data_IF_627377576309
#
_entry.id   IF_627377576309
#
_cell.length_a   1.000
_cell.length_b   1.000
_cell.length_c   1.000
_cell.angle_alpha   90.00
_cell.angle_beta   90.00
_cell.angle_gamma   90.00
#
_symmetry.space_group_name_H-M   'P 1'
#
loop_
_entity.id
_entity.type
_entity.pdbx_description
1 polymer ?
#
# COMPACT_ATOMS: atom_id res chain seq x y z
N UNK A 1 38.91 -8.23 -8.47
CA UNK A 1 37.57 -8.53 -7.92
C UNK A 1 36.86 -7.67 -8.34
N UNK A 2 35.94 -7.52 -8.88
CA UNK A 2 35.01 -6.15 -9.32
C UNK A 2 34.29 -5.79 -7.55
N UNK A 3 34.07 -4.35 -7.95
CA UNK A 3 33.61 -3.83 -6.73
C UNK A 3 32.18 -4.22 -6.58
N UNK A 4 30.85 -4.46 -7.53
CA UNK A 4 29.96 -5.46 -7.38
C UNK A 4 30.01 -6.60 -6.45
N UNK A 5 31.23 -7.50 -6.73
CA UNK A 5 31.24 -8.51 -5.33
C UNK A 5 31.27 -8.07 -4.16
N UNK A 6 31.72 -6.69 -4.14
CA UNK A 6 32.52 -6.20 -1.94
C UNK A 6 31.16 -6.27 -1.85
N UNK A 7 29.85 -4.97 -3.08
CA UNK A 7 28.91 -5.13 -2.38
C UNK A 7 27.44 -6.16 -2.25
N UNK A 8 27.59 -7.14 -3.09
CA UNK A 8 26.81 -7.95 -2.81
C UNK A 8 27.43 -9.27 -1.33
N UNK A 9 28.40 -9.11 -1.51
CA UNK A 9 29.13 -9.99 -0.12
C UNK A 9 28.90 -9.39 1.12
N UNK A 10 29.02 -7.51 1.22
CA UNK A 10 28.57 -6.72 2.27
C UNK A 10 27.27 -6.87 2.37
N UNK A 11 26.23 -7.00 1.62
CA UNK A 11 24.92 -6.89 1.54
C UNK A 11 24.55 -8.31 1.94
N UNK A 12 24.70 -9.31 1.90
CA UNK A 12 24.53 -11.13 2.36
C UNK A 12 25.16 -11.12 3.89
N UNK A 13 26.10 -10.47 3.93
CA UNK A 13 26.65 -10.34 5.44
C UNK A 13 25.57 -9.64 6.68
N UNK A 14 25.48 -8.57 6.17
CA UNK A 14 24.38 -7.33 6.75
C UNK A 14 23.02 -8.31 7.01
N UNK A 15 22.40 -8.67 6.08
CA UNK A 15 20.94 -10.24 5.85
C UNK A 15 21.53 -11.28 7.01
N UNK A 16 22.58 -11.97 6.92
CA UNK A 16 23.18 -12.99 8.11
C UNK A 16 22.87 -11.84 9.49
N UNK A 17 23.53 -11.25 9.72
CA UNK A 17 23.73 -10.44 11.06
C UNK A 17 22.71 -9.97 11.69
N UNK A 18 21.74 -9.35 10.95
CA UNK A 18 20.33 -9.11 11.25
C UNK A 18 19.49 -10.07 11.47
N UNK A 19 19.36 -11.35 10.74
CA UNK A 19 18.75 -12.55 11.13
C UNK A 19 19.14 -13.13 12.14
N UNK A 20 20.55 -12.87 12.52
CA UNK A 20 21.10 -13.44 14.12
C UNK A 20 21.09 -12.64 14.80
N UNK A 21 20.50 -11.50 15.12
CA UNK A 21 20.11 -10.13 16.20
C UNK A 21 19.08 -10.54 16.10
N UNK A 22 18.29 -10.78 14.84
CA UNK A 22 16.70 -10.90 15.67
C UNK A 22 16.29 -12.18 16.31
N UNK A 23 16.90 -13.24 16.22
CA UNK A 23 17.17 -14.72 16.78
C UNK A 23 17.18 -14.20 18.34
N UNK A 24 18.47 -13.93 18.59
CA UNK A 24 19.47 -13.38 19.99
C UNK A 24 18.04 -12.74 20.74
N UNK A 25 17.48 -11.92 19.93
CA UNK A 25 16.77 -10.36 20.80
C UNK A 25 15.35 -11.33 20.89
N UNK A 26 14.91 -12.40 19.95
CA UNK A 26 14.00 -13.27 20.30
C UNK A 26 13.31 -14.20 21.32
N UNK A 27 14.93 -15.03 21.40
CA UNK A 27 15.14 -15.93 22.98
C UNK A 27 15.21 -14.87 24.10
N UNK A 28 16.02 -14.03 23.96
CA UNK A 28 15.87 -12.96 25.35
C UNK A 28 14.71 -12.64 25.35
N UNK A 29 13.58 -11.74 25.22
CA UNK A 29 12.39 -11.46 25.39
C UNK A 29 11.54 -12.68 25.84
N UNK A 30 11.93 -13.69 24.96
CA UNK A 30 10.93 -14.91 25.39
C UNK A 30 11.31 -15.18 27.14
N UNK A 31 12.47 -15.22 27.28
CA UNK A 31 13.19 -15.82 28.48
C UNK A 31 12.56 -14.72 29.47
N UNK A 32 12.88 -13.55 29.24
CA UNK A 32 12.74 -12.63 30.09
C UNK A 32 11.09 -12.06 30.75
N UNK A 33 10.10 -12.35 29.60
CA UNK A 33 8.79 -13.28 29.84
C UNK A 33 8.38 -14.01 30.50
N UNK A 34 8.76 -15.19 29.96
CA UNK A 34 8.54 -16.95 31.11
C UNK A 34 9.15 -16.45 32.38
N UNK A 35 10.20 -15.84 32.87
CA UNK A 35 11.01 -15.17 33.82
C UNK A 35 9.52 -14.80 34.62
N UNK A 36 9.21 -13.34 33.86
CA UNK A 36 8.63 -12.56 34.71
C UNK A 36 6.86 -13.23 35.36
N UNK A 37 6.36 -14.14 34.34
CA UNK A 37 5.01 -14.82 34.02
C UNK A 37 5.12 -15.82 35.32
N UNK A 38 6.56 -16.43 35.36
CA UNK A 38 6.37 -17.64 36.38
C UNK A 38 6.75 -16.72 38.06
N UNK A 39 7.23 -15.63 37.77
CA UNK A 39 7.65 -15.18 39.23
C UNK A 39 6.02 -14.45 39.70
N UNK A 40 5.26 -13.83 38.86
CA UNK A 40 4.17 -13.12 38.94
C UNK A 40 3.02 -14.28 39.57
N UNK A 41 3.32 -15.77 38.91
CA UNK A 41 2.26 -17.00 39.13
C UNK A 41 2.92 -17.02 40.37
N UNK A 42 4.23 -17.58 41.11
CA UNK A 42 4.87 -18.10 42.21
C UNK A 42 4.00 -16.78 43.32
N UNK A 43 4.55 -15.88 42.96
CA UNK A 43 3.70 -14.68 44.10
C UNK A 43 2.51 -14.55 44.63
N UNK A 44 1.42 -14.99 43.49
CA UNK A 44 0.00 -15.15 43.65
C UNK A 44 -0.60 -16.10 44.23
N UNK A 45 0.30 -17.79 44.13
CA UNK A 45 0.35 -19.07 44.61
C UNK A 45 0.58 -18.73 45.96
N UNK A 46 1.88 -17.50 46.84
CA UNK A 46 2.26 -17.49 47.71
C UNK A 46 1.21 -16.64 48.60
N UNK A 47 0.56 -15.97 48.04
CA UNK A 47 -0.69 -15.11 48.80
C UNK A 47 -1.52 -16.40 49.16
N UNK A 48 -2.22 -16.62 48.04
CA UNK A 48 -3.41 -17.88 48.09
C UNK A 48 -3.01 -19.08 49.03
N UNK A 49 -2.04 -19.51 49.90
CA UNK A 49 -1.48 -20.21 50.92
C UNK A 49 -1.51 -19.72 52.11
N UNK A 50 -1.20 -18.44 52.26
CA UNK A 50 -1.47 -17.95 53.57
C UNK A 50 -2.78 -17.50 54.11
N UNK A 51 -3.64 -17.37 53.62
CA UNK A 51 -5.27 -17.05 53.97
C UNK A 51 -6.11 -18.41 54.27
N UNK A 52 -5.68 -19.37 54.27
CA UNK A 52 -6.84 -20.46 54.96
C UNK A 52 -6.33 -20.62 55.95
N UNK A 53 -6.56 -19.77 57.24
CA UNK A 53 -6.41 -20.19 58.25
C UNK A 53 -7.04 -18.88 59.32
N UNK A 54 -7.86 -17.61 59.86
CA UNK A 54 -8.21 -17.81 61.04
C UNK A 54 -9.83 -16.88 60.33
N UNK A 55 -11.05 -17.53 61.24
CA UNK A 55 -12.08 -17.00 61.70
C UNK A 55 -13.43 -16.54 60.61
N UNK A 56 -14.12 -18.18 60.92
CA UNK A 56 -15.93 -17.42 61.12
C UNK A 56 -16.04 -16.10 61.73
N UNK A 57 -17.00 -15.63 60.98
CA UNK A 57 -17.67 -14.50 61.73
C UNK A 57 -17.69 -13.20 61.31
N UNK A 58 -17.87 -12.42 60.09
CA UNK A 58 -18.88 -11.45 60.12
C UNK A 58 -19.37 -10.80 58.81
N UNK A 59 -20.71 -10.70 58.36
CA UNK A 59 -21.20 -10.08 57.73
C UNK A 59 -21.29 -9.48 56.69
N UNK A 60 -21.70 -10.07 55.43
CA UNK A 60 -22.64 -9.56 54.89
C UNK A 60 -22.53 -8.03 54.50
N UNK A 61 -21.75 -7.55 53.13
CA UNK A 61 -22.66 -6.93 52.17
C UNK A 61 -21.12 -6.68 50.89
N UNK A 62 -21.47 -6.79 49.87
CA UNK A 62 -20.21 -6.22 49.14
C UNK A 62 -20.01 -7.35 47.81
N UNK A 63 -20.66 -7.39 46.75
CA UNK A 63 -20.15 -8.69 45.17
C UNK A 63 -20.37 -9.84 45.64
N UNK A 64 -21.19 -10.68 45.32
CA UNK A 64 -21.78 -11.54 44.46
C UNK A 64 -21.03 -12.25 43.55
N UNK A 65 -19.82 -12.17 43.43
CA UNK A 65 -19.21 -12.71 42.41
C UNK A 65 -19.24 -14.32 42.83
N UNK A 66 -20.58 -15.06 41.96
CA UNK A 66 -20.28 -16.77 42.46
C UNK A 66 -18.90 -16.91 41.63
N UNK A 67 -18.32 -18.27 42.69
CA UNK A 67 -16.98 -19.32 42.49
C UNK A 67 -17.11 -19.44 40.99
N UNK A 68 -18.62 -20.10 40.36
CA UNK A 68 -18.76 -20.41 39.03
C UNK A 68 -18.27 -18.82 38.26
N UNK A 69 -18.63 -17.70 38.66
CA UNK A 69 -18.41 -16.59 37.52
C UNK A 69 -16.94 -16.49 37.82
N UNK A 70 -15.92 -16.37 38.68
CA UNK A 70 -15.18 -17.05 38.50
C UNK A 70 -14.10 -17.67 37.52
N UNK A 71 -14.47 -18.79 37.87
CA UNK A 71 -14.19 -20.15 37.44
C UNK A 71 -14.51 -19.84 35.45
N UNK A 72 -15.71 -19.03 35.06
CA UNK A 72 -15.60 -18.58 33.67
C UNK A 72 -14.81 -17.07 33.69
N UNK A 73 -14.76 -16.62 34.53
CA UNK A 73 -14.06 -15.02 34.20
C UNK A 73 -12.35 -15.48 33.77
N UNK A 74 -11.55 -16.54 34.60
CA UNK A 74 -10.51 -16.61 34.35
C UNK A 74 -9.97 -17.23 33.12
N UNK A 75 -10.57 -17.96 32.08
CA UNK A 75 -9.95 -18.30 30.42
C UNK A 75 -9.87 -16.81 29.75
N UNK A 76 -11.24 -16.11 29.95
CA UNK A 76 -11.66 -15.06 29.35
C UNK A 76 -10.70 -13.83 29.30
N UNK A 77 -10.24 -14.00 31.09
CA UNK A 77 -9.09 -12.31 30.99
C UNK A 77 -8.05 -13.41 30.09
N UNK A 78 -7.58 -14.42 30.13
CA UNK A 78 -5.92 -14.69 30.02
C UNK A 78 -6.43 -14.60 27.84
N UNK A 79 -7.59 -15.18 27.68
CA UNK A 79 -7.63 -14.93 26.47
C UNK A 79 -7.32 -13.07 25.93
N UNK A 80 -7.95 -12.29 26.93
CA UNK A 80 -7.80 -11.04 26.75
C UNK A 80 -6.43 -9.82 26.70
N UNK A 81 -5.63 -11.23 27.55
CA UNK A 81 -4.37 -10.64 27.87
C UNK A 81 -3.38 -11.04 26.85
N UNK A 82 -3.61 -12.26 26.19
CA UNK A 82 -3.14 -12.40 24.46
C UNK A 82 -3.53 -12.02 23.76
N UNK A 83 -4.68 -11.16 23.07
CA UNK A 83 -4.95 -10.82 22.39
C UNK A 83 -4.78 -9.18 22.57
N UNK A 84 -4.61 -8.59 23.58
CA UNK A 84 -4.07 -7.45 24.03
C UNK A 84 -2.51 -7.24 23.87
N UNK A 85 -1.77 -8.42 24.20
CA UNK A 85 -0.53 -8.63 23.88
C UNK A 85 -0.54 -8.04 22.29
N UNK A 86 -0.52 -9.45 21.83
CA UNK A 86 -0.81 -9.09 20.22
C UNK A 86 -1.03 -8.01 19.48
N UNK A 87 -2.22 -7.21 19.91
CA UNK A 87 -2.58 -6.00 19.75
C UNK A 87 -0.92 -5.04 19.29
N UNK A 88 -0.86 -5.08 21.06
CA UNK A 88 0.26 -4.04 21.46
C UNK A 88 1.49 -4.70 20.38
N UNK A 89 1.62 -5.72 20.42
CA UNK A 89 3.32 -6.12 19.31
C UNK A 89 2.65 -5.47 18.03
N UNK A 90 1.80 -6.04 16.87
CA UNK A 90 1.82 -5.27 15.76
C UNK A 90 1.44 -3.60 15.79
N UNK A 91 0.77 -3.04 16.76
CA UNK A 91 0.76 -1.55 16.49
C UNK A 91 2.16 -0.77 16.73
N UNK A 92 2.97 -1.65 17.44
CA UNK A 92 4.53 -1.34 18.12
C UNK A 92 5.07 -1.31 16.52
N UNK A 93 5.45 -2.48 15.98
CA UNK A 93 5.94 -2.81 14.83
C UNK A 93 5.34 -2.07 13.41
N UNK A 94 3.82 -1.65 13.69
CA UNK A 94 3.31 -0.82 12.16
C UNK A 94 3.89 0.85 12.62
N UNK A 95 4.05 1.11 13.98
CA UNK A 95 4.98 2.48 14.00
C UNK A 95 5.79 2.65 13.76
N UNK A 96 6.73 1.29 14.16
CA UNK A 96 8.42 1.49 13.55
C UNK A 96 8.21 1.32 12.06
N UNK A 97 7.65 1.04 11.19
CA UNK A 97 7.41 0.22 9.32
C UNK A 97 7.08 1.54 8.91
N UNK A 98 6.33 2.28 9.86
CA UNK A 98 5.05 3.61 8.88
C UNK A 98 5.70 4.01 8.31
N UNK A 99 6.98 4.70 8.42
CA UNK A 99 7.55 6.17 8.21
C UNK A 99 8.64 5.43 6.79
N UNK A 100 9.09 3.70 7.01
CA UNK A 100 9.96 3.60 5.98
C UNK A 100 8.59 3.10 4.79
N UNK A 101 7.33 2.65 5.12
CA UNK A 101 7.11 2.45 3.76
C UNK A 101 6.52 3.65 3.26
N UNK A 102 5.73 4.67 3.82
CA UNK A 102 5.65 6.28 3.37
C UNK A 102 6.88 6.62 2.42
N UNK A 103 8.03 5.99 3.31
CA UNK A 103 9.17 6.66 2.15
C UNK A 103 9.52 5.58 0.34
N UNK A 104 9.35 4.77 0.98
CA UNK A 104 9.20 3.61 -0.47
C UNK A 104 8.26 4.17 -1.06
N UNK A 105 6.93 4.31 -0.29
CA UNK A 105 5.66 4.58 -1.65
C UNK A 105 6.14 5.93 -1.99
N UNK A 106 6.38 6.71 -1.81
CA UNK A 106 6.81 8.30 -2.17
C UNK A 106 7.91 8.01 -3.19
N UNK A 107 9.16 6.97 -2.97
CA UNK A 107 10.17 6.59 -4.39
C UNK A 107 9.48 6.10 -5.46
N UNK A 108 8.74 5.04 -4.89
CA UNK A 108 8.20 3.99 -5.98
C UNK A 108 7.15 5.55 -6.74
N UNK A 109 6.53 5.87 -5.93
CA UNK A 109 5.56 7.36 -6.91
C UNK A 109 6.57 7.69 -7.96
N UNK A 110 7.27 8.43 -7.51
CA UNK A 110 8.58 9.27 -7.87
C UNK A 110 8.96 8.34 -9.25
N UNK A 111 9.91 7.13 -9.08
CA UNK A 111 9.80 6.27 -10.20
C UNK A 111 9.14 6.44 -11.73
N UNK A 112 7.90 6.01 -10.79
CA UNK A 112 6.73 5.35 -11.74
C UNK A 112 6.44 7.03 -12.83
N UNK A 113 6.63 8.32 -11.98
CA UNK A 113 6.43 9.77 -12.89
C UNK A 113 7.39 10.03 -13.52
N UNK A 114 8.88 9.22 -13.02
CA UNK A 114 9.57 9.77 -14.52
C UNK A 114 9.49 8.19 -15.16
N UNK A 115 9.17 7.22 -15.38
CA UNK A 115 8.89 6.03 -16.43
C UNK A 115 7.71 6.44 -17.31
N UNK A 116 6.53 7.03 -16.64
CA UNK A 116 5.65 7.75 -17.94
C UNK A 116 6.01 8.79 -18.33
N UNK A 117 7.03 9.51 -17.86
CA UNK A 117 7.12 10.70 -18.66
C UNK A 117 8.77 11.11 -18.66
N UNK A 118 9.28 10.37 -19.58
CA UNK A 118 10.61 10.58 -19.99
C UNK A 118 10.92 11.63 -20.68
N UNK A 119 12.22 12.35 -20.08
CA UNK A 119 12.68 13.41 -20.10
C UNK A 119 12.01 14.66 -19.12
N UNK A 120 11.12 14.76 -18.51
CA UNK A 120 10.94 15.48 -17.52
C UNK A 120 12.21 15.46 -16.18
N UNK A 121 12.90 16.52 -15.85
CA UNK A 121 13.61 16.69 -15.10
C UNK A 121 12.96 17.21 -13.66
N UNK A 122 11.66 17.87 -13.53
CA UNK A 122 10.96 18.15 -12.39
C UNK A 122 9.78 17.68 -12.56
N UNK A 123 8.71 17.73 -11.16
CA UNK A 123 7.70 17.67 -11.07
C UNK A 123 6.59 18.26 -10.26
N UNK A 124 5.92 19.21 -10.81
CA UNK A 124 5.05 20.19 -9.56
C UNK A 124 4.13 19.59 -9.79
N UNK A 125 3.20 19.64 -8.09
CA UNK A 125 1.92 19.46 -7.72
C UNK A 125 1.26 20.10 -8.14
N UNK A 126 0.12 19.73 -9.02
CA UNK A 126 -1.36 20.89 -9.70
C UNK A 126 -2.61 21.32 -8.80
N UNK A 127 -2.59 22.25 -8.00
CA UNK A 127 -3.55 22.22 -7.31
C UNK A 127 -4.76 22.41 -7.86
N UNK A 128 -6.69 22.17 -7.38
CA UNK A 128 -7.77 23.03 -8.23
C UNK A 128 -8.32 22.12 -9.21
N UNK A 129 -7.38 21.28 -9.34
CA UNK A 129 -8.46 20.58 -10.73
C UNK A 129 -9.63 19.33 -10.11
N UNK A 130 -9.67 19.15 -8.64
CA UNK A 130 -10.67 18.12 -8.40
C UNK A 130 -11.76 18.43 -8.74
N UNK A 131 -12.46 19.14 -9.09
CA UNK A 131 -13.67 19.60 -9.38
C UNK A 131 -13.87 19.40 -10.65
N UNK A 132 -13.34 19.28 -11.92
CA UNK A 132 -12.88 18.99 -13.16
C UNK A 132 -12.64 17.06 -13.44
N UNK A 133 -12.36 16.50 -12.30
CA UNK A 133 -12.85 15.06 -12.50
C UNK A 133 -14.17 14.17 -12.11
N UNK A 134 -14.89 14.20 -12.90
CA UNK A 134 -16.34 13.85 -13.14
C UNK A 134 -16.28 12.73 -12.51
N UNK A 135 -14.95 11.69 -12.84
CA UNK A 135 -15.22 10.07 -11.95
C UNK A 135 -14.51 9.88 -10.47
N UNK A 136 -14.36 10.61 -9.75
CA UNK A 136 -13.38 10.74 -8.77
C UNK A 136 -12.18 9.86 -9.09
N UNK A 137 -11.68 9.00 -10.06
CA UNK A 137 -11.08 7.83 -9.76
C UNK A 137 -9.42 8.92 -9.66
N UNK A 138 -8.65 10.03 -9.89
CA UNK A 138 -7.69 10.54 -10.10
C UNK A 138 -7.51 11.32 -8.36
N UNK A 139 -6.59 10.75 -7.84
CA UNK A 139 -5.93 11.17 -6.71
C UNK A 139 -4.90 12.34 -6.84
N UNK A 140 -4.13 12.85 -7.74
CA UNK A 140 -2.99 13.69 -7.85
C UNK A 140 -2.71 13.79 -9.04
N UNK A 141 -2.08 14.95 -9.14
CA UNK A 141 -2.33 15.27 -10.82
C UNK A 141 -0.20 16.29 -10.29
N UNK A 142 0.26 16.00 -11.86
CA UNK A 142 1.71 16.88 -11.36
C UNK A 142 1.74 16.87 -13.13
N UNK A 143 2.55 18.89 -13.41
CA UNK A 143 2.58 19.05 -13.92
C UNK A 143 4.05 18.73 -14.36
N UNK A 144 4.88 17.88 -15.39
CA UNK A 144 5.93 17.98 -15.84
C UNK A 144 6.89 18.74 -16.75
N UNK A 145 8.38 19.12 -16.12
CA UNK A 145 8.67 20.05 -16.79
C UNK A 145 10.16 19.57 -17.44
N UNK A 146 11.26 20.07 -18.30
CA UNK A 146 12.22 20.17 -18.84
C UNK A 146 12.88 21.38 -18.89
N UNK A 147 13.40 21.77 -17.68
CA UNK A 147 13.65 23.22 -17.86
C UNK A 147 12.37 24.09 -17.25
N UNK A 148 11.75 24.68 -18.03
CA UNK A 148 11.16 25.93 -18.04
C UNK A 148 9.69 24.89 -18.89
N UNK A 149 9.76 24.16 -19.85
CA UNK A 149 9.23 24.10 -21.04
C UNK A 149 8.45 22.78 -20.11
N UNK A 150 6.83 23.12 -20.73
CA UNK A 150 5.98 21.88 -19.88
C UNK A 150 5.80 21.01 -20.82
N UNK A 151 6.33 19.90 -20.00
CA UNK A 151 6.40 18.59 -21.20
C UNK A 151 4.88 17.98 -21.46
N UNK A 152 4.06 17.77 -20.39
CA UNK A 152 2.75 17.42 -20.28
C UNK A 152 2.11 16.93 -18.47
N UNK A 153 1.52 16.33 -17.96
CA UNK A 153 0.98 16.02 -17.02
C UNK A 153 0.88 14.54 -16.65
N UNK A 154 1.38 14.44 -15.49
CA UNK A 154 1.32 12.95 -14.89
C UNK A 154 0.15 13.02 -13.92
N UNK A 155 -0.52 12.04 -13.99
CA UNK A 155 -1.69 11.58 -13.05
C UNK A 155 -1.66 10.34 -12.33
N UNK A 156 -2.01 10.75 -11.36
CA UNK A 156 -2.29 9.09 -10.18
C UNK A 156 -3.72 8.50 -10.09
N UNK A 157 -4.32 7.80 -10.52
CA UNK A 157 -5.78 7.05 -10.20
C UNK A 157 -5.86 6.28 -10.12
N UNK A 158 -6.70 5.65 -8.78
CA UNK A 158 -7.10 4.53 -8.53
C UNK A 158 -8.61 3.97 -8.74
N UNK A 159 -8.29 3.41 -9.64
CA UNK A 159 -9.81 2.10 -10.18
C UNK A 159 -9.90 0.85 -9.05
N UNK A 160 -11.16 0.48 -8.74
CA UNK A 160 -11.37 -0.95 -8.39
C UNK A 160 -11.25 -2.20 -9.30
N UNK A 161 -10.70 -2.71 -9.07
CA UNK A 161 -10.15 -4.20 -10.10
C UNK A 161 -11.00 -5.28 -9.72
N UNK A 162 -10.68 -6.08 -9.80
CA UNK A 162 -10.70 -7.48 -9.04
C UNK A 162 -10.48 -8.06 -7.70
N UNK A 163 -9.35 -8.13 -7.22
CA UNK A 163 -8.53 -8.50 -6.18
C UNK A 163 -8.57 -6.91 -5.01
N UNK A 164 -8.96 -6.10 -5.43
CA UNK A 164 -9.29 -4.83 -5.11
C UNK A 164 -8.85 -3.11 -5.43
N UNK A 165 -8.22 -2.57 -4.91
CA UNK A 165 -7.53 -1.10 -5.43
C UNK A 165 -6.38 -1.46 -6.75
N UNK A 166 -6.59 -1.08 -7.80
CA UNK A 166 -5.52 -1.00 -8.60
C UNK A 166 -5.34 0.89 -9.05
N UNK A 167 -3.75 1.28 -8.09
CA UNK A 167 -3.57 2.12 -8.41
C UNK A 167 -2.78 2.77 -9.86
N UNK A 168 -2.81 3.57 -10.58
CA UNK A 168 -2.68 3.35 -11.67
C UNK A 168 -1.62 4.81 -12.07
N UNK A 169 -0.49 4.95 -12.68
CA UNK A 169 0.23 6.34 -13.24
C UNK A 169 0.26 6.82 -14.78
N UNK A 170 -0.19 7.67 -15.11
CA UNK A 170 -0.93 7.95 -16.40
C UNK A 170 0.04 9.08 -16.62
N UNK A 171 1.10 9.16 -17.91
CA UNK A 171 1.61 10.10 -18.42
C UNK A 171 0.58 10.77 -19.90
N UNK A 172 0.94 12.09 -19.62
CA UNK A 172 -0.31 12.55 -20.82
C UNK A 172 0.76 13.99 -21.05
N UNK A 173 1.13 13.76 -22.47
CA UNK A 173 1.87 14.85 -23.00
C UNK A 173 1.14 16.36 -23.54
N UNK A 174 2.12 17.36 -23.78
CA UNK A 174 1.49 18.56 -24.02
C UNK A 174 0.86 18.55 -25.48
N UNK A 175 1.30 17.61 -26.45
CA UNK A 175 0.65 17.12 -27.85
C UNK A 175 -0.57 16.50 -27.81
N UNK A 176 -1.44 16.01 -26.97
CA UNK A 176 -2.60 15.37 -25.92
C UNK A 176 -2.44 14.07 -26.80
N UNK A 177 -1.26 13.27 -26.50
CA UNK A 177 -0.76 11.80 -26.52
C UNK A 177 -0.62 11.43 -25.11
N UNK A 178 -0.90 9.88 -24.76
CA UNK A 178 -0.41 9.04 -23.56
C UNK A 178 1.08 8.68 -23.97
N UNK A 179 1.68 9.29 -22.55
CA UNK A 179 3.09 9.48 -22.74
C UNK A 179 3.64 7.56 -22.36
N UNK A 180 2.82 6.99 -21.31
CA UNK A 180 3.09 6.02 -20.88
C UNK A 180 2.14 5.71 -19.56
N UNK A 181 2.11 4.54 -19.32
CA UNK A 181 0.76 4.10 -18.12
C UNK A 181 1.84 2.98 -17.44
N UNK A 182 1.50 2.97 -16.08
CA UNK A 182 2.32 2.29 -15.05
C UNK A 182 1.18 2.06 -14.11
N UNK A 183 0.94 0.74 -13.90
CA UNK A 183 0.03 0.13 -12.73
C UNK A 183 1.21 0.08 -11.15
N UNK A 184 1.18 0.49 -10.05
CA UNK A 184 1.11 -0.17 -9.20
C UNK A 184 1.19 -0.89 -8.97
N UNK A 185 1.39 -1.21 -7.20
CA UNK A 185 1.52 -2.08 -6.63
C UNK A 185 -0.02 -2.67 -6.32
N UNK A 186 -0.70 -3.80 -6.01
CA UNK A 186 -2.08 -4.68 -6.32
C UNK A 186 -2.52 -5.75 -5.93
N UNK A 187 -3.66 -5.70 -5.72
CA UNK A 187 -3.93 -7.50 -5.11
C UNK A 187 -4.50 -8.59 -6.10
N UNK A 188 -3.93 -8.31 -6.99
CA UNK A 188 -4.62 -8.73 -8.34
C UNK A 188 -4.28 -9.93 -8.04
N UNK A 189 -5.09 -11.50 -8.73
CA UNK A 189 -4.97 -12.72 -8.72
C UNK A 189 -3.51 -12.86 -9.99
N UNK A 190 -2.44 -13.33 -9.23
CA UNK A 190 -1.30 -13.49 -9.86
C UNK A 190 -1.17 -14.74 -11.09
N UNK A 191 -0.82 -14.27 -12.18
CA UNK A 191 -0.55 -14.90 -13.64
C UNK A 191 -2.03 -14.59 -14.67
N UNK A 192 -3.06 -13.66 -13.71
CA UNK A 192 -4.44 -13.44 -14.35
C UNK A 192 -4.64 -11.76 -14.40
N UNK A 193 -5.26 -11.11 -13.53
CA UNK A 193 -5.15 -9.94 -13.22
C UNK A 193 -3.66 -9.25 -12.78
N UNK A 194 -2.68 -9.23 -12.38
CA UNK A 194 -1.70 -9.04 -12.31
C UNK A 194 -0.96 -8.61 -13.71
N UNK A 195 -1.66 -9.17 -14.71
CA UNK A 195 -0.75 -9.07 -16.00
C UNK A 195 -1.49 -7.52 -16.57
N UNK A 196 -2.40 -7.20 -16.06
CA UNK A 196 -2.91 -5.62 -16.28
C UNK A 196 -1.44 -4.82 -16.04
N UNK A 197 -0.63 -5.16 -15.18
CA UNK A 197 0.63 -4.30 -14.91
C UNK A 197 1.72 -4.52 -15.95
N UNK A 198 1.20 -5.40 -16.80
CA UNK A 198 3.02 -5.80 -17.45
C UNK A 198 3.04 -4.79 -18.86
N UNK A 199 4.01 -4.97 -18.61
CA UNK A 199 4.29 -3.32 -20.19
C UNK A 199 3.91 -3.80 -21.27
N UNK A 200 3.37 -5.41 -21.43
CA UNK A 200 2.91 -6.00 -22.96
C UNK A 200 1.79 -5.49 -22.81
N UNK A 201 0.38 -4.92 -21.80
CA UNK A 201 -0.30 -4.30 -21.40
C UNK A 201 -0.72 -3.47 -21.62
N UNK A 202 -0.19 -2.47 -20.67
CA UNK A 202 0.45 -1.21 -20.56
C UNK A 202 0.97 -0.24 -21.63
N UNK A 203 1.65 -0.82 -22.52
CA UNK A 203 2.59 -0.09 -23.45
C UNK A 203 1.71 -0.34 -24.69
N UNK A 204 0.46 -0.92 -24.69
CA UNK A 204 -0.42 -0.68 -25.66
C UNK A 204 -1.46 0.87 -25.77
N UNK A 205 -1.37 1.52 -24.47
CA UNK A 205 -1.50 3.04 -24.40
C UNK A 205 -0.82 4.07 -24.70
N UNK A 206 0.54 3.76 -25.14
CA UNK A 206 1.66 4.94 -25.32
C UNK A 206 1.21 5.57 -26.93
N UNK A 207 1.35 6.64 -27.30
CA UNK A 207 0.89 7.13 -28.51
C UNK A 207 -0.38 7.23 -28.78
N UNK A 208 -1.42 7.35 -27.91
CA UNK A 208 -2.59 7.16 -27.83
C UNK A 208 -3.14 8.73 -27.94
N UNK A 209 -4.31 9.03 -28.47
CA UNK A 209 -5.15 10.45 -28.54
C UNK A 209 -5.96 10.10 -27.04
N UNK A 210 -6.44 11.25 -26.57
CA UNK A 210 -6.60 11.33 -25.13
C UNK A 210 -7.39 12.37 -25.52
N UNK A 211 -8.17 12.72 -26.63
CA UNK A 211 -9.92 13.26 -27.28
C UNK A 211 -10.71 12.39 -27.44
N UNK A 212 -10.53 10.98 -27.49
CA UNK A 212 -11.70 9.91 -27.76
C UNK A 212 -11.68 8.98 -26.74
N UNK A 213 -12.55 7.92 -26.48
CA UNK A 213 -12.51 6.96 -25.48
C UNK A 213 -11.87 5.82 -26.07
N UNK A 214 -11.01 5.37 -25.31
CA UNK A 214 -10.17 3.74 -25.31
C UNK A 214 -11.09 2.78 -24.83
N UNK A 215 -10.88 2.24 -26.22
CA UNK A 215 -12.24 1.01 -26.10
C UNK A 215 -11.27 -0.18 -25.54
N UNK A 216 -11.89 -1.30 -24.73
CA UNK A 216 -11.16 -2.43 -24.98
C UNK A 216 -11.81 -3.90 -25.80
N UNK A 217 -11.49 -4.14 -26.51
CA UNK A 217 -11.46 -5.57 -27.19
C UNK A 217 -10.92 -6.94 -26.40
N UNK A 218 -11.47 -8.07 -26.86
CA UNK A 218 -11.46 -9.04 -26.66
C UNK A 218 -10.26 -10.02 -27.75
N UNK A 219 -10.55 -9.13 -29.07
CA UNK A 219 -9.96 -9.66 -29.98
C UNK A 219 -8.37 -9.02 -29.87
N UNK A 220 -8.37 -8.90 -31.92
CA UNK A 220 -7.09 -8.29 -32.41
C UNK A 220 -7.59 -6.70 -32.12
N UNK A 221 -7.16 -5.97 -31.55
CA UNK A 221 -7.00 -4.29 -31.70
C UNK A 221 -7.39 -4.04 -33.32
N UNK A 222 -7.84 -3.63 -34.15
CA UNK A 222 -8.23 -3.30 -35.09
C UNK A 222 -8.46 -1.61 -35.67
N UNK A 223 -8.22 -1.04 -34.47
CA UNK A 223 -8.27 0.91 -34.57
C UNK A 223 -8.01 1.34 -33.46
N UNK A 224 -6.72 2.45 -33.85
CA UNK A 224 -5.95 3.32 -33.01
C UNK A 224 -6.60 3.47 -31.71
N UNK A 225 -7.76 3.96 -31.80
CA UNK A 225 -8.39 3.82 -30.19
C UNK A 225 -9.06 2.77 -29.75
N UNK A 226 -8.32 1.21 -30.00
CA UNK A 226 -8.39 -0.23 -28.76
C UNK A 226 -7.39 -0.39 -28.15
N UNK A 227 -7.76 -1.11 -27.05
CA UNK A 227 -6.53 -2.34 -26.58
C UNK A 227 -7.29 -3.31 -26.53
N UNK A 228 -6.40 -4.31 -26.32
CA UNK A 228 -6.26 -5.93 -26.04
C UNK A 228 -6.49 -6.26 -24.54
N UNK A 229 -7.94 -6.53 -24.60
CA UNK A 229 -7.94 -6.95 -23.42
C UNK A 229 -6.79 -8.13 -22.69
N UNK A 230 -6.51 -8.18 -20.74
CA UNK A 230 -5.97 -9.32 -20.90
C UNK A 230 -6.81 -10.26 -20.52
N UNK A 231 -6.32 -11.97 -21.27
CA UNK A 231 -6.81 -13.01 -21.23
C UNK A 231 -7.39 -12.86 -19.43
N UNK A 232 -9.04 -13.82 -19.49
CA UNK A 232 -9.08 -13.93 -18.17
C UNK A 232 -9.06 -13.19 -17.21
N UNK A 233 -8.80 -11.57 -17.29
CA UNK A 233 -8.66 -10.73 -16.71
C UNK A 233 -9.20 -9.66 -16.97
N UNK A 234 -10.79 -9.38 -17.50
CA UNK A 234 -11.76 -8.64 -17.55
C UNK A 234 -11.28 -7.34 -17.04
N UNK A 235 -12.07 -7.63 -15.90
CA UNK A 235 -12.30 -6.44 -14.83
C UNK A 235 -10.83 -5.74 -14.23
N UNK A 236 -9.87 -6.46 -14.13
CA UNK A 236 -8.66 -5.85 -13.93
C UNK A 236 -7.77 -4.75 -14.72
N UNK A 237 -8.45 -5.74 -16.31
CA UNK A 237 -8.20 -4.46 -17.54
C UNK A 237 -9.07 -3.26 -17.55
N UNK A 238 -10.25 -3.66 -17.33
CA UNK A 238 -11.37 -2.30 -17.21
C UNK A 238 -10.98 -1.38 -15.90
N UNK A 239 -10.14 -1.88 -15.07
CA UNK A 239 -9.99 -0.81 -14.14
C UNK A 239 -8.70 0.19 -14.22
N UNK A 240 -7.25 -0.66 -15.06
CA UNK A 240 -6.73 0.19 -15.71
C UNK A 240 -7.20 0.83 -16.84
N UNK A 241 -8.25 0.45 -17.80
CA UNK A 241 -8.50 1.55 -18.53
C UNK A 241 -9.83 2.70 -18.17
N UNK A 242 -10.47 2.37 -17.34
CA UNK A 242 -11.04 3.56 -16.27
C UNK A 242 -10.28 4.44 -15.88
N UNK A 243 -8.75 4.23 -15.19
CA UNK A 243 -7.84 4.59 -14.78
C UNK A 243 -7.63 5.80 -15.96
N UNK A 244 -6.71 4.67 -16.90
CA UNK A 244 -6.21 5.78 -17.91
C UNK A 244 -7.48 6.80 -18.32
N UNK A 245 -8.62 6.15 -18.59
CA UNK A 245 -9.44 7.26 -19.11
C UNK A 245 -9.57 8.62 -18.55
N UNK A 246 -10.20 8.52 -17.46
CA UNK A 246 -10.13 9.60 -15.85
C UNK A 246 -9.25 10.39 -16.48
N UNK A 247 -7.86 10.35 -16.70
CA UNK A 247 -7.02 10.98 -16.34
C UNK A 247 -6.28 11.83 -17.98
N UNK A 248 -6.67 10.86 -18.86
CA UNK A 248 -6.65 11.59 -20.74
C UNK A 248 -8.12 12.50 -20.50
N UNK A 249 -9.29 11.95 -19.87
CA UNK A 249 -10.14 13.37 -19.92
C UNK A 249 -9.84 14.26 -19.08
N UNK A 250 -9.23 14.30 -18.20
CA UNK A 250 -9.24 15.09 -17.13
C UNK A 250 -7.49 15.99 -17.59
N UNK A 251 -6.39 15.35 -18.13
CA UNK A 251 -5.53 15.82 -19.33
C UNK A 251 -6.04 16.88 -20.04
N UNK A 252 -6.98 16.37 -20.96
CA UNK A 252 -7.17 16.83 -22.09
C UNK A 252 -7.83 18.52 -21.63
N UNK A 253 -8.65 18.14 -20.21
CA UNK A 253 -9.30 19.88 -19.58
C UNK A 253 -8.42 20.66 -19.05
N UNK A 254 -6.83 19.97 -18.92
CA UNK A 254 -6.20 20.87 -18.02
C UNK A 254 -5.18 21.29 -19.65
N UNK A 255 -4.90 20.47 -20.86
CA UNK A 255 -4.28 20.79 -21.46
C UNK A 255 -4.96 22.26 -22.45
N UNK A 256 -6.16 22.14 -22.48
CA UNK A 256 -6.98 23.37 -23.14
C UNK A 256 -7.12 24.64 -22.03
N UNK A 257 -7.00 24.76 -21.15
CA UNK A 257 -7.10 26.01 -19.90
C UNK A 257 -5.31 26.52 -20.35
N UNK A 258 -4.23 25.14 -20.29
CA UNK A 258 -2.97 26.01 -20.24
C UNK A 258 -2.55 27.03 -21.91
N UNK A 259 -3.68 26.24 -22.95
CA UNK A 259 -3.25 26.10 -24.13
C UNK A 259 -4.17 27.61 -24.37
N UNK A 260 -4.85 28.04 -24.00
CA UNK A 260 -5.71 29.03 -24.04
C UNK A 260 -4.62 30.69 -23.31
N UNK A 261 -3.75 30.34 -22.51
CA UNK A 261 -3.03 31.42 -22.49
C UNK A 261 -1.58 32.54 -23.06
N UNK A 262 -1.57 31.29 -24.54
CA UNK A 262 0.04 31.71 -25.08
C UNK A 262 -1.48 32.95 -26.58
N UNK A 263 -1.48 34.16 -25.73
CA UNK A 263 -2.00 35.30 -26.85
C UNK A 263 -1.30 36.15 -26.80
#
# INVERSE_FOLDING_TARGET
MSEERREMISGEMQEDMQDEILEEISEEISEEINEEISKEISEEISEESHEENHHEEKRRTGGFISKEMREMMMPALRLFIICLAAAFCLAFVYGMTKDTIELRNQQAAEEQRIQVMSGADSFEKVEGWEGQDETGLVSEVYAAYSGDELLGYVFSAVSSGYGGDVPVTVGVGSDGTITGVKVGDNQETPGLGSKAADEKFTGQYEGKDISGEIKVVKGSVSADDEIQAVSGATISTNAVNSAVQASAELGAKLLQQNGGGKK
#
